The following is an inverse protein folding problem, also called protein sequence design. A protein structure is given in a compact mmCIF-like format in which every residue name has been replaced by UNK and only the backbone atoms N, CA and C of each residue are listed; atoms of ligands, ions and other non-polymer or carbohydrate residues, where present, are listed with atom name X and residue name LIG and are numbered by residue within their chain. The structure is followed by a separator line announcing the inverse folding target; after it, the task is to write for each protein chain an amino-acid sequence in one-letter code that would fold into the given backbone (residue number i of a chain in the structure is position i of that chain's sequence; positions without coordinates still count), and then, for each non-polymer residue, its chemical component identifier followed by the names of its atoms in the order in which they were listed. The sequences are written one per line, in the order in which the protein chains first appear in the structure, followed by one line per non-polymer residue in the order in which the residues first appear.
data_IF_891349046374
#
_entry.id   IF_891349046374
#
_cell.length_a   1.000
_cell.length_b   1.000
_cell.length_c   1.000
_cell.angle_alpha   90.00
_cell.angle_beta   90.00
_cell.angle_gamma   90.00
#
_symmetry.space_group_name_H-M   'P 1'
#
loop_
_entity.id
_entity.type
_entity.pdbx_description
1 polymer ?
#
# COMPACT_ATOMS: atom_id res chain seq x y z
N UNK A 1 26.71 -21.03 7.24
CA UNK A 1 25.69 -20.67 8.58
C UNK A 1 24.76 -20.85 8.37
N UNK A 2 24.07 -21.55 9.33
CA UNK A 2 22.61 -22.23 9.27
C UNK A 2 21.79 -21.16 9.09
N UNK A 3 20.59 -20.64 7.92
CA UNK A 3 19.33 -19.77 8.14
C UNK A 3 19.10 -19.47 9.68
N UNK A 4 18.75 -20.35 10.34
CA UNK A 4 18.09 -20.32 11.67
C UNK A 4 19.16 -19.21 12.28
N UNK A 5 20.72 -19.13 12.69
CA UNK A 5 21.34 -19.06 13.05
C UNK A 5 21.63 -17.51 12.92
N UNK A 6 21.67 -16.91 11.71
CA UNK A 6 21.34 -15.10 11.07
C UNK A 6 19.74 -15.03 11.71
N UNK A 7 19.08 -15.29 11.80
CA UNK A 7 17.79 -15.17 12.56
C UNK A 7 18.10 -15.24 13.75
N UNK A 8 18.27 -15.71 14.62
CA UNK A 8 18.92 -15.41 16.15
C UNK A 8 19.71 -14.56 16.28
N UNK A 9 20.64 -14.03 15.26
CA UNK A 9 21.84 -12.42 15.52
C UNK A 9 20.64 -11.67 15.01
N UNK A 10 19.87 -11.52 14.45
CA UNK A 10 19.29 -10.40 13.88
C UNK A 10 17.62 -10.01 15.16
N UNK A 11 17.23 -11.18 15.91
CA UNK A 11 16.44 -11.30 17.06
C UNK A 11 16.66 -10.22 18.17
N UNK A 12 17.97 -10.11 18.39
CA UNK A 12 19.13 -9.25 19.60
C UNK A 12 18.90 -8.16 19.18
N UNK A 13 18.72 -7.53 17.79
CA UNK A 13 19.26 -5.72 17.33
C UNK A 13 17.72 -4.95 17.61
N UNK A 14 17.47 -4.34 18.16
CA UNK A 14 16.48 -3.39 18.91
C UNK A 14 16.10 -2.74 17.65
N UNK A 15 16.48 -2.61 16.73
CA UNK A 15 15.87 -1.63 15.67
C UNK A 15 15.10 -2.81 14.64
N UNK A 16 15.48 -4.18 14.45
CA UNK A 16 14.80 -5.08 13.52
C UNK A 16 13.34 -5.67 14.61
N UNK A 17 13.89 -5.66 15.87
CA UNK A 17 12.44 -6.22 16.78
C UNK A 17 11.57 -5.07 17.11
N UNK A 18 12.20 -3.72 16.96
CA UNK A 18 10.70 -3.06 16.78
C UNK A 18 10.18 -3.17 15.47
N UNK A 19 10.81 -3.55 14.79
CA UNK A 19 10.00 -3.70 13.22
C UNK A 19 8.87 -4.24 13.15
N UNK A 20 9.66 -6.10 13.47
CA UNK A 20 9.26 -6.93 13.64
C UNK A 20 7.89 -6.96 14.15
N UNK A 21 7.88 -6.35 15.31
CA UNK A 21 6.62 -6.00 16.54
C UNK A 21 5.41 -5.62 15.93
N UNK A 22 6.16 -4.30 14.92
CA UNK A 22 4.42 -3.50 14.46
C UNK A 22 4.30 -4.47 13.59
N UNK A 23 4.72 -5.53 12.61
CA UNK A 23 4.44 -6.25 11.53
C UNK A 23 3.16 -7.11 12.04
N UNK A 24 3.99 -8.04 13.45
CA UNK A 24 3.39 -8.79 14.44
C UNK A 24 1.97 -8.13 14.69
N UNK A 25 1.52 -6.64 15.22
CA UNK A 25 0.37 -5.99 15.46
C UNK A 25 -0.46 -5.48 14.40
N UNK A 26 0.26 -5.83 13.24
CA UNK A 26 -0.57 -5.37 11.70
C UNK A 26 -1.16 -6.48 11.56
N UNK A 27 -0.83 -8.03 11.40
CA UNK A 27 -1.23 -9.09 11.28
C UNK A 27 -2.51 -9.67 12.17
N UNK A 28 -2.09 -9.20 13.55
CA UNK A 28 -3.45 -9.90 14.56
C UNK A 28 -4.00 -8.81 14.10
N UNK A 29 -3.76 -7.18 13.78
CA UNK A 29 -5.33 -6.49 13.01
C UNK A 29 -5.79 -7.06 12.42
N UNK A 30 -5.05 -7.30 11.31
CA UNK A 30 -5.77 -8.24 10.01
C UNK A 30 -6.71 -9.39 10.38
N UNK A 31 -6.36 -10.09 11.24
CA UNK A 31 -6.64 -11.24 11.68
C UNK A 31 -8.65 -10.77 12.49
N UNK A 32 -8.20 -9.78 13.11
CA UNK A 32 -9.78 -9.55 13.80
C UNK A 32 -10.27 -8.48 12.69
N UNK A 33 -9.91 -7.99 11.60
CA UNK A 33 -10.91 -7.23 10.57
C UNK A 33 -11.85 -8.78 9.57
N UNK A 34 -10.77 -9.74 9.98
CA UNK A 34 -11.50 -11.26 9.38
C UNK A 34 -12.43 -11.74 9.85
N UNK A 35 -12.12 -11.76 11.12
CA UNK A 35 -12.93 -12.90 12.26
C UNK A 35 -14.42 -12.11 12.58
N UNK A 36 -14.17 -10.60 12.88
CA UNK A 36 -15.30 -9.56 13.26
C UNK A 36 -16.09 -9.64 12.38
N UNK A 37 -17.81 -10.26 12.93
CA UNK A 37 -18.59 -9.68 12.26
C UNK A 37 -19.15 -8.24 12.45
N UNK A 38 -18.85 -7.46 11.51
CA UNK A 38 -19.42 -5.71 11.43
C UNK A 38 -21.46 -5.81 11.72
N UNK A 39 -21.26 -5.73 13.07
CA UNK A 39 -22.78 -5.48 13.58
C UNK A 39 -22.87 -3.75 13.71
N UNK A 40 -23.48 -3.05 13.15
CA UNK A 40 -23.73 -2.13 13.15
C UNK A 40 -25.25 -2.17 13.98
N UNK A 41 -24.88 -0.92 14.74
CA UNK A 41 -26.42 -1.07 15.82
C UNK A 41 -27.48 0.46 15.17
N UNK A 42 -26.68 0.83 14.18
CA UNK A 42 -27.07 2.30 13.78
C UNK A 42 -27.74 1.70 12.06
N UNK A 43 -28.61 0.90 11.85
CA UNK A 43 -29.40 0.20 10.68
C UNK A 43 -28.60 -0.38 9.14
N UNK A 44 -29.04 -0.77 8.66
CA UNK A 44 -29.06 -1.30 7.55
C UNK A 44 -28.12 -0.72 5.96
N UNK A 45 -27.93 0.90 6.47
CA UNK A 45 -27.36 1.77 5.07
C UNK A 45 -25.75 1.48 6.41
N UNK A 46 -25.19 2.09 7.37
CA UNK A 46 -24.01 1.68 7.67
C UNK A 46 -23.42 0.15 8.28
N UNK A 47 -24.44 -0.70 8.09
CA UNK A 47 -24.18 -1.82 7.79
C UNK A 47 -23.41 -2.07 6.59
N UNK A 48 -23.88 -1.41 5.56
CA UNK A 48 -23.62 -1.74 3.89
C UNK A 48 -22.55 -0.74 4.02
N UNK A 49 -22.57 0.05 4.57
CA UNK A 49 -21.37 1.14 4.40
C UNK A 49 -19.22 0.47 4.95
N UNK A 50 -20.11 -0.22 6.13
CA UNK A 50 -18.80 -1.14 7.29
C UNK A 50 -18.41 -1.98 6.05
N UNK A 51 -19.26 -2.93 5.58
CA UNK A 51 -19.07 -3.99 4.40
C UNK A 51 -18.30 -3.58 3.43
N UNK A 52 -18.40 -2.42 3.02
CA UNK A 52 -17.61 -2.05 1.64
C UNK A 52 -16.50 -1.58 2.05
N UNK A 53 -16.31 -0.92 3.26
CA UNK A 53 -14.98 -0.55 4.02
C UNK A 53 -14.14 -1.49 4.01
N UNK A 54 -14.30 -2.94 4.72
CA UNK A 54 -14.07 -3.83 4.49
C UNK A 54 -13.47 -4.71 3.25
N UNK A 55 -14.05 -4.36 2.44
CA UNK A 55 -13.63 -5.19 0.94
C UNK A 55 -12.28 -4.21 0.41
N UNK A 56 -12.31 -3.05 0.75
CA UNK A 56 -11.68 -2.10 0.36
C UNK A 56 -10.33 -2.35 1.37
N UNK A 57 -10.19 -2.23 2.60
CA UNK A 57 -9.11 -2.13 3.56
C UNK A 57 -8.32 -3.68 3.31
N UNK A 58 -9.05 -3.99 3.39
CA UNK A 58 -8.67 -5.70 3.57
C UNK A 58 -7.62 -6.10 2.94
N UNK A 59 -7.40 -5.63 1.12
CA UNK A 59 -6.12 -5.49 0.50
C UNK A 59 -5.66 -4.65 0.59
N UNK A 60 -5.48 -3.55 1.13
CA UNK A 60 -4.68 -2.28 1.55
C UNK A 60 -3.68 -3.14 2.51
N UNK A 61 -4.38 -3.52 3.65
CA UNK A 61 -3.69 -3.91 4.61
C UNK A 61 -2.73 -4.92 4.75
N UNK A 62 -3.46 -6.23 3.92
CA UNK A 62 -3.19 -7.50 3.17
C UNK A 62 -0.96 -6.67 2.16
N UNK A 63 -1.27 -5.66 1.24
CA UNK A 63 -0.57 -5.27 1.32
C UNK A 63 0.85 -4.66 1.89
N UNK A 64 0.20 -3.77 3.01
CA UNK A 64 1.48 -3.74 4.41
C UNK A 64 2.41 -4.88 4.74
N UNK A 65 1.07 -6.24 5.15
CA UNK A 65 1.77 -7.24 5.58
C UNK A 65 2.54 -8.07 4.51
N UNK A 66 2.41 -7.68 3.24
CA UNK A 66 3.49 -8.85 2.37
C UNK A 66 4.80 -7.69 2.17
N UNK A 67 4.45 -6.53 1.80
CA UNK A 67 5.46 -5.80 2.11
C UNK A 67 6.68 -5.98 2.77
N UNK A 68 5.83 -5.82 4.44
CA UNK A 68 6.59 -5.72 5.10
C UNK A 68 7.48 -6.83 5.57
N UNK A 69 6.63 -8.14 5.34
CA UNK A 69 7.80 -9.17 5.51
C UNK A 69 8.82 -9.59 4.58
N UNK A 70 8.70 -8.74 3.26
CA UNK A 70 9.78 -8.72 2.48
C UNK A 70 10.83 -7.91 2.96
N UNK A 71 10.21 -7.05 3.29
CA UNK A 71 11.75 -6.17 3.70
C UNK A 71 12.30 -6.98 5.05
N UNK A 72 11.59 -7.46 6.07
CA UNK A 72 12.36 -7.83 7.01
C UNK A 72 12.96 -9.38 6.58
N UNK A 73 12.67 -10.15 5.59
CA UNK A 73 13.64 -11.34 5.00
C UNK A 73 14.30 -10.30 4.60
N UNK A 74 14.53 -9.47 3.41
CA UNK A 74 15.22 -9.05 2.59
C UNK A 74 16.30 -8.06 3.83
N UNK A 75 16.02 -7.71 5.11
CA UNK A 75 17.35 -7.23 5.87
C UNK A 75 17.95 -8.15 6.17
N UNK A 76 16.93 -9.20 6.91
CA UNK A 76 18.07 -10.50 7.90
C UNK A 76 18.48 -11.30 7.14
N UNK A 77 18.83 -11.25 5.44
CA UNK A 77 18.97 -12.61 4.88
C UNK A 77 20.22 -11.55 3.68
N UNK A 78 20.54 -9.81 4.54
CA UNK A 78 21.49 -9.35 3.97
C UNK A 78 21.14 -8.90 2.07
N UNK A 79 19.49 -9.02 1.60
CA UNK A 79 19.35 -8.62 0.05
C UNK A 79 19.22 -7.38 0.28
N UNK A 80 19.81 -6.26 0.31
CA UNK A 80 19.90 -5.11 0.44
C UNK A 80 19.36 -4.17 -0.78
N UNK A 81 19.42 -4.86 -2.02
CA UNK A 81 19.13 -4.06 -3.01
C UNK A 81 17.67 -4.57 -3.02
N UNK A 82 17.19 -6.06 -3.13
CA UNK A 82 15.48 -6.05 -3.09
C UNK A 82 14.81 -5.39 -2.10
N UNK A 83 15.60 -5.19 -0.68
CA UNK A 83 15.08 -4.38 0.58
C UNK A 83 14.99 -3.11 -0.13
N UNK A 84 15.43 -1.85 -0.85
CA UNK A 84 15.24 -0.62 -1.49
C UNK A 84 14.64 -0.81 -2.60
N UNK A 85 14.08 -1.96 -3.20
CA UNK A 85 13.12 -1.95 -4.45
C UNK A 85 11.78 -2.25 -3.69
N UNK A 86 12.03 -2.74 -2.37
CA UNK A 86 10.31 -3.19 -1.45
C UNK A 86 9.92 -2.22 -0.84
N UNK A 87 11.21 -1.40 0.02
CA UNK A 87 11.01 -0.06 0.69
C UNK A 87 10.07 1.01 0.25
N UNK A 88 10.99 1.28 -1.63
CA UNK A 88 10.33 2.34 -2.23
C UNK A 88 8.94 2.17 -2.58
N UNK A 89 8.74 0.73 -2.75
CA UNK A 89 6.78 0.12 -3.02
C UNK A 89 6.23 0.31 -1.58
N UNK A 90 6.41 0.36 -0.55
CA UNK A 90 6.05 0.43 0.79
C UNK A 90 5.99 2.01 0.82
N UNK A 91 6.67 2.50 0.49
CA UNK A 91 6.20 4.11 0.53
C UNK A 91 5.26 4.78 -0.33
N UNK A 92 5.22 4.04 -1.83
CA UNK A 92 4.42 4.52 -2.56
C UNK A 92 3.37 4.12 -2.29
N UNK A 93 2.74 2.89 -1.62
CA UNK A 93 1.60 2.17 -0.93
C UNK A 93 1.08 3.00 -0.17
N UNK A 94 1.96 3.78 1.03
CA UNK A 94 1.83 4.43 2.38
C UNK A 94 1.40 5.77 1.95
N UNK A 95 1.74 6.39 1.08
CA UNK A 95 1.52 7.49 -0.05
C UNK A 95 0.14 7.73 -0.21
N UNK A 96 -0.25 6.54 -0.86
CA UNK A 96 -1.54 6.34 -1.56
C UNK A 96 -2.71 6.03 -0.30
N UNK A 97 -2.49 5.04 0.23
CA UNK A 97 -3.39 5.26 1.39
C UNK A 97 -3.40 6.20 2.30
N UNK A 98 -2.32 7.08 2.64
CA UNK A 98 -2.57 8.32 3.56
C UNK A 98 -3.65 9.82 2.29
N UNK A 99 -3.13 9.65 1.37
CA UNK A 99 -4.04 10.38 0.20
C UNK A 99 -5.22 10.27 0.10
N UNK A 100 -5.82 9.12 0.68
CA UNK A 100 -7.25 8.49 0.97
C UNK A 100 -7.74 9.37 1.59
N UNK A 101 -7.05 10.10 3.04
CA UNK A 101 -7.65 10.71 4.03
C UNK A 101 -7.98 12.20 3.46
N UNK A 102 -9.07 12.84 4.59
CA UNK A 102 -9.01 14.48 4.35
C UNK A 102 -9.35 14.60 6.06
N UNK A 103 -9.37 15.05 6.16
CA UNK A 103 -10.15 16.20 8.09
C UNK A 103 -11.21 15.62 8.72
N UNK A 104 -12.02 14.62 7.95
CA UNK A 104 -12.69 14.14 8.17
C UNK A 104 -12.83 12.53 8.28
N UNK A 105 -11.59 11.80 8.40
CA UNK A 105 -11.53 10.15 8.51
C UNK A 105 -11.09 9.78 6.50
N UNK A 106 -11.40 9.17 6.32
CA UNK A 106 -11.43 8.48 4.73
C UNK A 106 -12.07 8.86 3.79
N UNK A 107 -12.02 9.29 2.79
CA UNK A 107 -12.70 9.66 1.63
C UNK A 107 -13.19 8.51 0.65
N UNK A 108 -13.81 8.45 1.23
CA UNK A 108 -14.85 6.87 -0.14
C UNK A 108 -14.79 7.07 -1.04
N UNK A 109 -14.72 8.23 -1.69
CA UNK A 109 -15.26 8.51 -3.26
C UNK A 109 -13.27 8.44 -3.85
N UNK A 110 -12.39 8.88 -3.19
CA UNK A 110 -11.12 8.61 -3.19
C UNK A 110 -10.66 7.15 -2.88
N UNK A 111 -10.86 6.55 -1.97
CA UNK A 111 -10.83 4.93 -1.97
C UNK A 111 -11.45 4.15 -2.92
N UNK A 112 -12.60 4.89 -3.10
CA UNK A 112 -13.49 3.96 -5.01
C UNK A 112 -12.72 3.98 -5.88
N UNK A 113 -12.27 5.69 -6.36
CA UNK A 113 -11.45 5.66 -7.05
C UNK A 113 -10.22 4.65 -7.62
N UNK A 114 -9.48 4.47 -6.52
CA UNK A 114 -8.30 3.64 -6.54
C UNK A 114 -8.49 2.32 -6.71
N UNK A 115 -9.75 2.04 -5.59
CA UNK A 115 -10.06 0.50 -6.55
C UNK A 115 -10.72 0.41 -7.81
N UNK A 116 -11.59 1.37 -8.14
CA UNK A 116 -12.00 1.34 -9.63
C UNK A 116 -10.52 0.96 -11.02
N UNK A 117 -9.83 1.95 -10.34
CA UNK A 117 -8.60 2.11 -11.02
C UNK A 117 -7.69 0.73 -10.97
N UNK A 118 -7.51 0.28 -9.64
CA UNK A 118 -7.15 -1.45 -10.02
C UNK A 118 -7.50 -2.27 -11.08
N UNK A 119 -8.71 -1.86 -10.95
CA UNK A 119 -9.80 -2.88 -11.71
C UNK A 119 -10.14 -2.72 -13.22
N UNK A 120 -9.89 -1.30 -13.80
CA UNK A 120 -9.55 -1.35 -15.47
C UNK A 120 -8.07 -1.55 -15.39
N UNK A 121 -7.14 -1.69 -14.74
CA UNK A 121 -5.53 -2.03 -15.17
C UNK A 121 -6.02 -3.49 -15.17
N UNK A 122 -7.03 -3.84 -14.23
CA UNK A 122 -6.57 -5.80 -14.54
C UNK A 122 -7.60 -6.15 -15.43
N UNK A 123 -8.21 -5.25 -15.71
CA UNK A 123 -9.49 -5.73 -17.35
C UNK A 123 -8.42 -5.70 -18.36
N UNK A 124 -8.09 -4.31 -18.28
CA UNK A 124 -6.43 -4.46 -19.44
C UNK A 124 -5.42 -5.16 -19.54
N UNK A 125 -5.37 -5.78 -18.39
CA UNK A 125 -4.34 -6.40 -18.61
C UNK A 125 -4.57 -8.28 -18.85
N UNK A 126 -6.10 -8.57 -18.57
CA UNK A 126 -6.90 -9.97 -18.89
C UNK A 126 -7.35 -9.62 -19.99
N UNK A 127 -7.76 -9.03 -20.45
CA UNK A 127 -8.25 -8.87 -21.92
C UNK A 127 -7.03 -8.97 -22.95
N UNK A 128 -5.92 -9.08 -22.58
CA UNK A 128 -4.67 -9.19 -23.33
C UNK A 128 -4.20 -10.95 -23.09
N UNK A 129 -4.47 -11.39 -21.67
CA UNK A 129 -4.39 -12.77 -21.23
C UNK A 129 -5.05 -13.61 -22.19
N UNK A 130 -6.65 -13.14 -22.44
CA UNK A 130 -7.67 -13.83 -23.14
C UNK A 130 -7.20 -14.38 -24.31
N UNK A 131 -6.17 -13.45 -25.41
CA UNK A 131 -5.81 -13.52 -26.44
C UNK A 131 -5.01 -15.00 -26.47
N UNK A 132 -4.56 -15.17 -25.18
CA UNK A 132 -3.02 -16.49 -25.31
C UNK A 132 -3.89 -17.94 -24.89
N UNK A 133 -5.07 -17.05 -24.02
CA UNK A 133 -5.32 -18.46 -23.25
C UNK A 133 -7.12 -18.31 -22.62
N UNK A 134 -7.60 -19.29 -23.01
CA UNK A 134 -9.19 -18.98 -22.98
C UNK A 134 -9.78 -19.32 -21.61
N UNK A 135 -8.59 -19.65 -20.67
CA UNK A 135 -8.89 -20.21 -19.44
C UNK A 135 -9.09 -18.77 -18.44
N UNK A 136 -8.44 -17.22 -18.75
CA UNK A 136 -8.90 -15.86 -18.33
C UNK A 136 -10.50 -15.76 -18.68
N UNK A 137 -11.13 -16.11 -19.66
CA UNK A 137 -12.81 -15.56 -20.03
C UNK A 137 -13.26 -15.49 -18.75
N UNK A 138 -13.51 -16.48 -17.77
CA UNK A 138 -14.22 -16.13 -16.50
C UNK A 138 -14.16 -14.97 -15.90
N UNK A 139 -12.50 -14.66 -15.53
CA UNK A 139 -11.98 -13.89 -14.78
C UNK A 139 -12.49 -12.24 -15.42
N UNK A 140 -12.32 -12.14 -16.66
CA UNK A 140 -12.45 -11.32 -17.41
C UNK A 140 -13.81 -10.94 -17.57
N UNK A 141 -14.97 -11.72 -17.35
CA UNK A 141 -15.89 -11.52 -17.48
C UNK A 141 -16.82 -11.10 -15.74
N UNK A 142 -15.99 -11.69 -14.47
CA UNK A 142 -15.99 -11.13 -13.14
C UNK A 142 -15.49 -9.56 -13.48
N UNK A 143 -14.38 -9.04 -14.20
CA UNK A 143 -13.88 -8.28 -13.95
C UNK A 143 -14.99 -7.14 -14.31
N UNK A 144 -15.39 -7.29 -15.58
CA UNK A 144 -16.27 -6.56 -16.19
C UNK A 144 -17.53 -6.39 -15.61
N UNK A 145 -18.52 -7.65 -14.96
CA UNK A 145 -19.55 -7.55 -13.75
C UNK A 145 -19.15 -6.39 -12.63
N UNK A 146 -17.50 -6.55 -12.12
CA UNK A 146 -17.32 -5.59 -11.29
C UNK A 146 -17.60 -3.97 -11.77
N UNK A 147 -16.76 -3.78 -12.55
CA UNK A 147 -16.82 -2.31 -13.19
C UNK A 147 -18.23 -2.00 -13.27
N UNK A 148 -18.53 -2.77 -13.70
CA UNK A 148 -20.73 -2.41 -13.92
C UNK A 148 -21.15 -1.88 -12.81
N UNK A 149 -20.86 -2.48 -11.64
CA UNK A 149 -21.87 -1.55 -10.73
C UNK A 149 -22.20 -0.53 -10.52
N UNK A 150 -23.16 -0.67 -9.80
CA UNK A 150 -23.80 1.58 -9.79
C UNK A 150 -22.82 2.14 -8.76
N UNK A 151 -22.66 0.85 -7.83
CA UNK A 151 -21.15 1.52 -6.96
C UNK A 151 -20.21 2.25 -7.23
N UNK A 152 -19.62 2.39 -8.45
CA UNK A 152 -18.57 2.55 -9.47
C UNK A 152 -19.64 4.21 -9.87
N UNK A 153 -20.84 4.51 -10.37
CA UNK A 153 -21.04 5.61 -11.04
C UNK A 153 -20.63 6.73 -11.11
N UNK A 154 -20.21 7.09 -9.52
CA UNK A 154 -19.91 8.85 -9.46
C UNK A 154 -18.13 8.59 -10.13
N UNK A 155 -17.20 7.88 -9.48
CA UNK A 155 -15.84 6.84 -9.92
C UNK A 155 -15.93 7.21 -11.28
N UNK A 156 -16.85 6.30 -11.99
CA UNK A 156 -16.46 6.35 -13.76
C UNK A 156 -16.10 7.75 -14.20
N UNK A 157 -16.76 8.53 -14.12
CA UNK A 157 -16.83 10.14 -14.37
C UNK A 157 -15.48 10.93 -14.22
N UNK A 158 -14.80 10.64 -13.56
CA UNK A 158 -13.77 11.36 -12.40
C UNK A 158 -12.57 10.11 -12.87
N UNK A 159 -12.62 8.64 -12.89
CA UNK A 159 -11.22 8.16 -13.19
C UNK A 159 -11.28 7.39 -14.61
N UNK A 160 -10.46 7.65 -15.42
CA UNK A 160 -9.99 7.20 -16.19
C UNK A 160 -8.95 5.99 -16.22
N UNK A 161 -8.70 4.92 -17.60
CA UNK A 161 -7.84 3.91 -18.18
C UNK A 161 -6.55 4.85 -18.39
N UNK A 162 -5.07 4.08 -17.40
CA UNK A 162 -3.89 4.71 -18.32
C UNK A 162 -2.98 6.06 -17.41
N UNK A 163 -3.70 6.11 -16.37
CA UNK A 163 -3.30 7.59 -15.29
C UNK A 163 -3.49 7.34 -14.22
N UNK A 164 -2.77 7.23 -13.27
CA UNK A 164 -2.36 7.37 -11.65
C UNK A 164 -3.75 7.35 -11.11
N UNK A 165 -4.44 6.58 -10.45
CA UNK A 165 -6.14 7.47 -10.00
C UNK A 165 -5.79 8.47 -8.81
N UNK A 166 -4.78 8.81 -8.37
CA UNK A 166 -4.86 10.24 -7.34
C UNK A 166 -4.34 11.52 -8.65
N UNK A 167 -4.60 11.37 -9.33
CA UNK A 167 -4.33 12.54 -10.43
C UNK A 167 -5.70 13.06 -10.73
N UNK A 168 -6.97 12.32 -10.88
CA UNK A 168 -8.01 12.50 -10.50
C UNK A 168 -8.75 13.54 -9.14
N UNK A 169 -7.77 13.44 -8.45
CA UNK A 169 -8.25 14.16 -7.33
C UNK A 169 -7.37 15.50 -6.60
N UNK A 170 -8.13 15.89 -6.08
CA UNK A 170 -6.92 17.16 -4.81
C UNK A 170 -6.63 16.26 -4.00
N UNK A 171 -5.02 17.11 -3.67
CA UNK A 171 -4.86 17.08 -2.41
C UNK A 171 -5.13 17.87 -1.54
N UNK A 172 -4.78 18.79 -1.63
CA UNK A 172 -5.74 20.11 -0.45
C UNK A 172 -6.64 20.81 -1.28
N UNK A 173 -6.71 21.75 0.03
CA UNK A 173 -8.17 22.84 -0.87
C UNK A 173 -7.73 23.82 -1.26
N UNK A 174 -6.54 23.82 -1.89
CA UNK A 174 -6.22 24.56 -3.27
C UNK A 174 -6.34 23.88 -4.70
N UNK A 175 -6.90 22.83 -4.57
CA UNK A 175 -7.05 21.99 -5.80
C UNK A 175 -6.01 21.58 -6.98
N UNK A 176 -4.96 21.67 -5.98
CA UNK A 176 -3.58 20.75 -6.55
C UNK A 176 -3.71 19.20 -6.31
N UNK A 177 -3.32 18.52 -7.35
CA UNK A 177 -3.56 17.32 -8.15
C UNK A 177 -1.73 16.95 -8.20
N UNK A 178 -1.88 15.55 -7.53
CA UNK A 178 -0.32 15.55 -7.81
C UNK A 178 -0.26 14.97 -9.34
N UNK A 179 1.16 15.11 -9.57
CA UNK A 179 1.25 14.87 -11.18
C UNK A 179 2.12 13.60 -11.29
N UNK A 180 2.37 12.93 -10.43
CA UNK A 180 3.45 11.89 -10.28
C UNK A 180 3.53 11.15 -9.19
N UNK A 181 3.76 9.91 -8.92
CA UNK A 181 3.94 9.19 -7.70
C UNK A 181 5.13 10.02 -6.73
N UNK A 182 5.85 10.74 -7.40
CA UNK A 182 7.44 11.32 -6.87
C UNK A 182 6.68 12.80 -6.30
N UNK A 183 5.58 12.82 -6.72
CA UNK A 183 4.94 14.41 -6.63
C UNK A 183 4.07 13.88 -5.03
N UNK A 184 3.62 12.87 -5.51
CA UNK A 184 2.32 12.43 -4.38
C UNK A 184 2.96 11.85 -2.97
N UNK A 185 4.23 11.26 -3.08
CA UNK A 185 5.14 10.81 -2.20
C UNK A 185 5.57 12.14 -1.34
N UNK A 186 5.94 13.52 -2.09
CA UNK A 186 6.59 14.64 -1.51
C UNK A 186 5.42 15.34 -0.91
N UNK A 187 4.30 15.41 -1.11
CA UNK A 187 3.37 16.13 -0.70
C UNK A 187 2.89 15.58 0.59
N UNK A 188 2.97 14.10 0.54
CA UNK A 188 2.67 13.23 2.24
C UNK A 188 3.40 13.14 2.61
N UNK A 189 4.70 13.59 3.04
CA UNK A 189 6.01 13.10 3.53
C UNK A 189 6.71 14.17 3.83
N UNK A 190 6.71 15.14 2.68
CA UNK A 190 8.15 16.68 2.38
C UNK A 190 8.71 16.02 1.93
N UNK A 191 10.20 17.35 1.74
CA UNK A 191 10.93 17.43 0.79
C UNK A 191 12.15 16.51 0.84
N UNK A 192 12.25 15.93 2.49
CA UNK A 192 13.06 15.25 2.82
C UNK A 192 13.12 13.39 2.04
N UNK A 193 11.76 13.40 2.17
CA UNK A 193 11.06 11.82 1.23
C UNK A 193 11.66 12.01 0.31
N UNK A 194 11.35 12.61 -0.55
CA UNK A 194 11.62 13.58 -1.97
C UNK A 194 12.92 12.63 -2.04
N UNK A 195 13.31 13.14 -1.80
CA UNK A 195 15.33 12.74 -1.87
C UNK A 195 15.54 11.44 -1.68
N UNK A 196 15.28 10.86 -0.52
CA UNK A 196 15.18 9.57 0.15
C UNK A 196 14.81 8.71 -1.23
N UNK A 197 13.08 8.69 -2.03
CA UNK A 197 12.61 8.30 -2.60
C UNK A 197 13.16 8.30 -3.90
N UNK A 198 13.91 9.36 -4.40
CA UNK A 198 14.38 9.68 -5.62
C UNK A 198 15.85 8.66 -5.30
N UNK A 199 16.15 8.74 -4.02
CA UNK A 199 17.45 7.57 -4.39
C UNK A 199 17.28 6.15 -4.68
N UNK A 200 16.45 5.68 -3.88
CA UNK A 200 15.47 4.06 -4.03
C UNK A 200 15.01 4.02 -5.12
N UNK A 201 14.18 4.95 -5.93
CA UNK A 201 14.20 5.00 -7.35
C UNK A 201 15.36 4.57 -8.56
N UNK A 202 16.07 4.94 -8.09
CA UNK A 202 17.65 4.96 -8.49
C UNK A 202 17.85 3.66 -8.37
N UNK A 203 18.42 2.94 -7.53
CA UNK A 203 18.75 1.57 -7.23
C UNK A 203 17.59 0.47 -7.67
N UNK A 204 16.21 1.09 -8.27
CA UNK A 204 14.99 0.34 -8.67
C UNK A 204 15.45 0.06 -10.37
N UNK A 205 15.94 1.29 -10.50
CA UNK A 205 16.35 1.30 -12.23
C UNK A 205 17.67 0.78 -12.54
N UNK A 206 18.41 0.08 -11.72
CA UNK A 206 19.63 -0.64 -11.88
C UNK A 206 20.75 0.68 -12.07
N UNK A 207 20.55 1.69 -12.03
CA UNK A 207 21.27 2.73 -12.06
C UNK A 207 22.42 2.90 -11.22
N UNK A 208 22.05 3.19 -10.02
CA UNK A 208 22.88 3.11 -8.81
C UNK A 208 23.68 2.27 -8.61
N UNK A 209 24.98 2.87 -9.31
CA UNK A 209 26.51 2.01 -9.26
C UNK A 209 27.24 1.90 -7.90
N UNK A 210 26.86 2.88 -6.63
CA UNK A 210 27.14 3.75 -5.78
C UNK A 210 26.15 2.88 -4.62
N UNK A 211 25.62 1.81 -4.72
CA UNK A 211 24.94 1.21 -4.05
C UNK A 211 25.55 0.37 -2.68
N UNK A 212 26.36 -0.07 -3.23
CA UNK A 212 27.78 -0.23 -2.30
C UNK A 212 28.17 0.47 -1.26
N UNK A 213 27.83 1.49 -1.54
CA UNK A 213 28.81 2.86 -0.80
C UNK A 213 27.86 3.24 0.40
N UNK A 214 26.68 2.89 0.39
CA UNK A 214 25.56 2.93 1.37
C UNK A 214 26.58 3.47 3.03
N UNK A 215 26.24 4.14 3.89
CA UNK A 215 26.58 4.10 4.94
C UNK A 215 26.10 3.03 5.71
N UNK A 216 26.91 2.54 7.05
CA UNK A 216 26.60 1.21 7.51
C UNK A 216 25.37 1.54 8.25
N UNK A 217 24.86 2.41 8.19
CA UNK A 217 23.54 2.85 9.44
C UNK A 217 22.03 3.09 8.34
N UNK A 218 22.64 2.86 6.99
CA UNK A 218 21.66 3.40 5.95
C UNK A 218 19.75 2.59 6.15
N UNK A 219 20.60 0.85 6.45
CA UNK A 219 19.48 -0.14 5.98
C UNK A 219 18.83 -0.01 7.56
N UNK A 220 19.31 0.34 8.37
CA UNK A 220 19.12 0.59 10.05
C UNK A 220 17.92 1.43 9.87
N UNK A 221 18.23 2.72 9.01
CA UNK A 221 17.34 4.19 8.82
C UNK A 221 16.43 3.34 8.07
N UNK A 222 16.15 2.86 7.12
CA UNK A 222 15.45 2.64 6.25
C UNK A 222 14.03 1.22 7.51
N UNK A 223 14.86 0.59 8.24
CA UNK A 223 13.98 -0.01 9.01
C UNK A 223 13.20 0.50 10.40
N UNK A 224 13.72 1.63 10.57
CA UNK A 224 13.52 2.61 11.32
C UNK A 224 12.19 3.38 10.68
N UNK A 225 12.00 4.24 9.68
CA UNK A 225 11.03 4.47 9.14
C UNK A 225 10.13 4.01 8.65
N UNK A 226 10.28 2.48 8.70
CA UNK A 226 9.68 1.41 7.85
C UNK A 226 8.90 0.89 9.28
N UNK A 227 9.04 1.18 10.53
CA UNK A 227 8.60 0.92 11.77
C UNK A 227 7.43 2.21 12.18
N UNK A 228 8.17 3.50 11.57
CA UNK A 228 7.19 4.52 11.71
C UNK A 228 5.93 5.03 10.77
N UNK A 229 6.16 4.07 9.45
CA UNK A 229 5.29 3.59 8.03
C UNK A 229 3.97 2.79 8.87
N UNK A 230 4.85 1.59 9.68
CA UNK A 230 3.81 0.68 10.27
C UNK A 230 3.11 1.12 10.97
N UNK A 231 3.40 2.03 11.84
CA UNK A 231 3.07 2.59 13.38
C UNK A 231 1.38 3.59 12.80
N UNK A 232 1.68 4.62 11.60
CA UNK A 232 0.81 5.27 11.25
C UNK A 232 -0.41 4.37 10.69
N UNK A 233 0.17 3.21 9.58
CA UNK A 233 -0.88 2.29 8.90
C UNK A 233 -1.70 2.01 9.82
N UNK A 234 -0.94 1.52 11.71
CA UNK A 234 -1.97 0.68 12.15
C UNK A 234 -3.24 1.64 12.87
N UNK A 235 -2.66 3.24 13.04
CA UNK A 235 -3.63 4.66 13.71
C UNK A 235 -4.67 4.49 12.26
N UNK A 236 -4.63 4.26 11.05
CA UNK A 236 -5.32 4.65 9.68
C UNK A 236 -6.01 3.31 10.14
N UNK A 237 -6.01 1.99 10.25
CA UNK A 237 -6.80 1.32 10.31
C UNK A 237 -8.05 1.38 11.78
N UNK A 238 -6.96 1.39 12.59
CA UNK A 238 -8.03 1.30 14.22
C UNK A 238 -8.96 2.87 13.72
N UNK A 239 -8.90 3.91 13.59
CA UNK A 239 -10.00 4.78 13.63
C UNK A 239 -11.02 4.59 12.85
N UNK A 240 -11.28 3.49 12.03
CA UNK A 240 -12.23 3.58 11.42
C UNK A 240 -12.93 1.92 11.76
N UNK A 241 -12.76 1.12 12.75
CA UNK A 241 -13.34 -0.18 13.53
C UNK A 241 -13.56 0.50 15.06
N UNK A 242 -13.05 1.38 15.93
CA UNK A 242 -13.62 1.62 16.97
C UNK A 242 -15.00 2.53 16.94
#
# INVERSE_FOLDING_TARGET
MEIEQIFKDYEQDEIVKKFYNQLVYLKNHAFILDTTEYKSNKGEWEESVGKLMRIYMRPILTIYIDLSNTIYYCYTSQNFHSLEVIFRTLMEHHAQVLFTKNKKGIDFLKLQGWYYSNLLDEKKSTEKLVQYDDSYKEHYKLIKQMISKPLYKKVKEIVKSGSYWYQYFNYNEKNEKPSGVTNLVSNIFGKDFKIMYTTLSRSTHSVDFNAYRREENYYDILLSIGTEILKEALKYFRYEFD
#
